data_IF_706740525665
#
_entry.id   IF_706740525665
#
_cell.length_a   1.000
_cell.length_b   1.000
_cell.length_c   1.000
_cell.angle_alpha   90.00
_cell.angle_beta   90.00
_cell.angle_gamma   90.00
#
_symmetry.space_group_name_H-M   'P 1'
#
loop_
_entity.id
_entity.type
_entity.pdbx_description
1 polymer ?
#
# COMPACT_ATOMS: atom_id res chain seq x y z
N UNK A 1 12.04 8.37 -17.82
CA UNK A 1 12.20 7.54 -16.96
C UNK A 1 10.48 7.21 -16.60
N UNK A 2 10.19 5.85 -16.71
CA UNK A 2 8.81 5.07 -16.67
C UNK A 2 8.44 5.15 -15.40
N UNK A 3 7.15 6.15 -15.39
CA UNK A 3 6.59 6.19 -14.06
C UNK A 3 5.94 5.02 -13.30
N UNK A 4 5.72 4.92 -12.31
CA UNK A 4 4.64 3.65 -11.49
C UNK A 4 3.63 4.07 -12.65
N UNK A 5 3.05 2.29 -12.49
CA UNK A 5 1.94 2.19 -13.25
C UNK A 5 0.62 2.85 -12.63
N UNK A 6 0.02 3.53 -13.03
CA UNK A 6 -1.43 4.06 -11.71
C UNK A 6 -2.10 2.85 -11.46
N UNK A 7 -2.17 1.43 -11.31
CA UNK A 7 -2.93 0.36 -10.69
C UNK A 7 -1.76 0.19 -9.19
N UNK A 8 -0.34 0.57 -9.60
CA UNK A 8 0.31 0.22 -8.30
C UNK A 8 0.20 1.20 -7.78
N UNK A 9 0.61 2.46 -7.97
CA UNK A 9 0.43 3.71 -6.81
C UNK A 9 -1.15 3.50 -6.07
N UNK A 10 -2.50 3.35 -6.95
CA UNK A 10 -3.86 3.01 -6.19
C UNK A 10 -4.13 2.25 -5.37
N UNK A 11 -3.00 0.79 -6.00
CA UNK A 11 -2.78 0.14 -4.77
C UNK A 11 -1.90 0.51 -3.16
N UNK A 12 -1.13 1.12 -3.52
CA UNK A 12 0.26 2.06 -2.08
C UNK A 12 -1.14 2.80 -1.90
N UNK A 13 -1.48 4.03 -2.28
CA UNK A 13 -2.84 4.59 -1.57
C UNK A 13 -3.80 3.88 -0.97
N UNK A 14 -4.19 3.15 -1.33
CA UNK A 14 -5.21 2.66 -0.77
C UNK A 14 -4.98 2.03 1.02
N UNK A 15 -3.75 1.43 0.87
CA UNK A 15 -3.24 0.23 2.06
C UNK A 15 -2.51 1.61 3.19
N UNK A 16 -2.10 2.69 2.12
CA UNK A 16 -2.01 4.21 3.32
C UNK A 16 -2.77 4.60 3.67
N UNK A 17 -4.16 4.55 3.07
CA UNK A 17 -5.36 5.32 3.06
C UNK A 17 -6.06 4.56 4.64
N UNK A 18 -5.68 3.07 4.34
CA UNK A 18 -6.34 2.34 5.55
C UNK A 18 -4.91 2.24 6.92
N UNK A 19 -3.68 2.58 6.97
CA UNK A 19 -3.08 2.48 7.65
C UNK A 19 -3.69 4.58 8.37
N UNK A 20 -3.44 5.41 8.02
CA UNK A 20 -4.09 6.30 8.77
C UNK A 20 -5.54 6.35 8.96
N UNK A 21 -6.59 5.86 8.40
CA UNK A 21 -7.71 5.78 9.40
C UNK A 21 -7.79 4.88 10.54
N UNK A 22 -6.75 3.86 10.68
CA UNK A 22 -6.40 2.70 11.66
C UNK A 22 -7.70 1.40 11.08
N UNK A 23 -7.68 0.94 10.07
CA UNK A 23 -8.18 -0.12 9.26
C UNK A 23 -7.31 -1.34 8.79
N UNK A 24 -5.89 -0.79 9.27
CA UNK A 24 -4.73 -2.37 8.89
C UNK A 24 -5.32 -3.61 9.79
N UNK A 25 -5.08 -4.76 9.40
CA UNK A 25 -4.78 -4.94 8.05
C UNK A 25 -5.36 -4.60 6.96
N UNK A 26 -4.77 -4.56 5.29
CA UNK A 26 -5.99 -3.93 4.33
C UNK A 26 -6.03 -5.31 4.14
N UNK A 27 -7.48 -5.28 3.38
CA UNK A 27 -8.01 -7.14 3.13
C UNK A 27 -8.08 -6.88 1.88
N UNK A 28 -7.31 -7.34 1.19
CA UNK A 28 -7.23 -7.26 -0.44
C UNK A 28 -7.08 -8.87 -1.21
N UNK A 29 -7.75 -9.36 -2.38
CA UNK A 29 -7.77 -9.94 -3.27
C UNK A 29 -7.19 -10.23 -4.59
N UNK A 30 -6.43 -9.07 -4.67
CA UNK A 30 -5.82 -8.22 -5.64
C UNK A 30 -4.60 -9.40 -5.79
N UNK A 31 -4.41 -9.76 -7.44
CA UNK A 31 -2.87 -10.50 -7.75
C UNK A 31 -2.42 -8.94 -7.71
N UNK A 32 -2.55 -7.99 -7.99
CA UNK A 32 -1.85 -6.31 -7.70
C UNK A 32 -1.02 -6.82 -6.60
N UNK A 33 -1.65 -6.93 -5.72
CA UNK A 33 -1.36 -6.74 -4.12
C UNK A 33 -0.45 -8.26 -3.86
N UNK A 34 -0.42 -9.07 -4.40
CA UNK A 34 0.24 -9.87 -4.13
C UNK A 34 1.79 -9.94 -5.16
N UNK A 35 1.66 -9.44 -5.88
CA UNK A 35 2.63 -9.18 -6.65
C UNK A 35 3.79 -8.16 -6.16
N UNK A 36 2.97 -6.66 -5.44
CA UNK A 36 3.49 -5.86 -4.87
C UNK A 36 4.46 -6.37 -3.54
N UNK A 37 3.65 -7.29 -2.85
CA UNK A 37 4.45 -8.11 -1.70
C UNK A 37 5.74 -8.98 -2.18
N UNK A 38 5.62 -9.41 -3.19
CA UNK A 38 6.81 -10.05 -3.76
C UNK A 38 7.78 -8.99 -4.24
N UNK A 39 7.55 -7.80 -4.83
CA UNK A 39 7.89 -6.67 -4.93
C UNK A 39 9.10 -5.91 -3.71
N UNK A 40 8.05 -6.51 -2.82
CA UNK A 40 9.21 -5.77 -1.34
C UNK A 40 8.16 -4.30 -1.12
N UNK A 41 6.98 -3.90 -1.92
CA UNK A 41 6.04 -2.69 -1.04
C UNK A 41 5.39 -3.20 -0.36
N UNK A 42 4.68 -4.24 -0.17
CA UNK A 42 3.60 -4.50 0.81
C UNK A 42 4.31 -5.76 1.50
N UNK A 43 4.10 -5.61 2.54
CA UNK A 43 4.17 -6.82 4.02
C UNK A 43 2.66 -7.87 4.26
N UNK A 44 2.41 -8.81 3.71
CA UNK A 44 1.46 -9.84 4.52
C UNK A 44 1.53 -10.10 5.92
N UNK A 45 0.82 -9.50 6.60
CA UNK A 45 0.72 -9.60 7.74
C UNK A 45 -0.91 -10.24 8.77
N UNK A 46 -0.87 -10.27 9.57
CA UNK A 46 -2.00 -10.51 10.68
C UNK A 46 -2.18 -10.09 12.07
N UNK A 47 -3.49 -9.45 11.94
CA UNK A 47 -3.57 -8.82 13.86
C UNK A 47 -4.91 -10.03 14.21
N UNK A 48 -4.18 -10.08 15.27
CA UNK A 48 -5.85 -10.69 16.26
C UNK A 48 -6.65 -9.42 16.64
N UNK A 49 -7.81 -9.26 16.60
CA UNK A 49 -8.84 -8.75 16.59
C UNK A 49 -9.95 -9.65 17.66
N UNK A 50 -9.61 -9.42 18.82
CA UNK A 50 -10.61 -10.29 19.82
C UNK A 50 -10.39 -11.75 19.43
N UNK A 51 -11.32 -12.50 18.77
CA UNK A 51 -11.33 -13.56 19.13
C UNK A 51 -11.24 -13.84 17.46
N UNK A 52 -11.40 -13.13 16.59
CA UNK A 52 -10.77 -13.44 15.39
C UNK A 52 -9.62 -13.10 15.04
N UNK A 53 -8.86 -13.78 13.71
CA UNK A 53 -7.35 -13.31 13.10
C UNK A 53 -7.94 -12.39 12.05
N UNK A 54 -7.46 -11.42 11.63
CA UNK A 54 -7.24 -11.15 10.18
C UNK A 54 -6.32 -10.40 9.76
N UNK A 55 -6.25 -11.42 8.48
CA UNK A 55 -4.89 -10.90 7.56
C UNK A 55 -5.22 -10.14 6.43
N UNK A 56 -4.11 -9.22 6.20
CA UNK A 56 -4.07 -8.68 4.95
C UNK A 56 -2.72 -7.62 4.78
N UNK A 57 -2.76 -7.03 4.22
CA UNK A 57 -1.31 -6.05 3.73
C UNK A 57 -1.36 -4.64 4.45
N UNK A 58 0.33 -4.74 4.92
CA UNK A 58 0.78 -3.59 5.32
C UNK A 58 1.82 -2.69 4.00
N UNK A 59 2.39 -1.34 4.37
CA UNK A 59 2.88 -0.60 3.09
C UNK A 59 4.14 -0.64 4.35
N UNK A 60 4.87 -1.73 3.48
CA UNK A 60 6.30 -1.54 4.16
C UNK A 60 7.37 -0.41 3.60
N UNK A 61 8.24 0.09 4.71
CA UNK A 61 8.92 1.21 4.27
C UNK A 61 9.75 1.80 2.79
N UNK A 62 9.83 0.27 1.87
CA UNK A 62 9.84 1.09 0.41
C UNK A 62 8.35 0.82 -0.42
N UNK A 63 7.83 0.16 -0.12
CA UNK A 63 6.64 1.00 -0.33
C UNK A 63 5.69 2.39 -0.22
N UNK A 64 6.31 3.03 1.12
CA UNK A 64 6.31 4.45 1.04
C UNK A 64 6.97 5.44 0.71
N UNK A 65 8.31 5.13 0.16
CA UNK A 65 9.47 6.14 -0.47
C UNK A 65 8.53 5.88 -2.18
N UNK A 66 8.08 4.85 -2.30
CA UNK A 66 7.80 4.34 -3.75
C UNK A 66 6.11 5.40 -4.20
N UNK A 67 4.96 4.98 -3.06
CA UNK A 67 4.19 5.92 -2.84
C UNK A 67 4.51 7.36 -2.81
N UNK A 68 5.23 7.87 -1.99
CA UNK A 68 5.83 9.23 -1.80
C UNK A 68 6.65 9.98 -3.29
N UNK A 69 7.56 9.10 -3.58
CA UNK A 69 7.95 10.12 -4.97
C UNK A 69 6.85 9.99 -5.98
N UNK A 70 6.12 9.50 -6.32
CA UNK A 70 4.94 9.38 -7.22
C UNK A 70 4.01 10.91 -6.77
N UNK A 71 4.11 11.47 -5.29
CA UNK A 71 3.24 12.47 -4.74
C UNK A 71 4.14 13.89 -5.31
N UNK A 72 5.14 13.57 -6.12
CA UNK A 72 5.84 15.23 -6.43
C UNK A 72 4.99 15.84 -7.32
N UNK A 73 4.63 15.16 -8.38
CA UNK A 73 3.70 15.89 -9.58
C UNK A 73 2.97 16.51 -9.13
N UNK A 74 2.45 17.02 -8.00
CA UNK A 74 1.45 18.22 -8.10
C UNK A 74 2.33 19.38 -7.88
N UNK A 75 2.83 19.68 -8.96
CA UNK A 75 3.52 21.11 -8.93
C UNK A 75 2.59 22.02 -8.82
N UNK A 76 2.18 22.84 -8.10
CA UNK A 76 1.95 23.92 -7.97
C UNK A 76 2.13 24.94 -8.65
N UNK A 77 1.45 25.65 -9.41
CA UNK A 77 1.82 26.71 -10.94
C UNK A 77 1.72 27.98 -10.05
N UNK A 78 2.62 27.96 -9.12
CA UNK A 78 3.21 29.64 -8.88
C UNK A 78 3.48 30.39 -9.83
#
# INVERSE_FOLDING_TARGET
MSGMAKSVFNMLEKVFAAEVENRLPYQTKSKLAVEMEEFGYLELGSERMGLVTVSGYYLTHAGRLAYCEECRDVEDPS
#
